data_IF_134202616740
#
_entry.id   IF_134202616740
#
_cell.length_a   1.000
_cell.length_b   1.000
_cell.length_c   1.000
_cell.angle_alpha   90.00
_cell.angle_beta   90.00
_cell.angle_gamma   90.00
#
_symmetry.space_group_name_H-M   'P 1'
#
loop_
_entity.id
_entity.type
_entity.pdbx_description
1 polymer ?
#
# COMPACT_ATOMS: atom_id res chain seq x y z
N UNK A 1 -14.07 -31.36 7.91
CA UNK A 1 -12.79 -30.28 8.58
C UNK A 1 -13.41 -28.70 8.28
N UNK A 2 -12.83 -28.17 9.50
CA UNK A 2 -13.26 -26.93 9.49
C UNK A 2 -12.83 -26.37 8.41
N UNK A 3 -13.33 -25.91 7.04
CA UNK A 3 -12.54 -24.75 6.73
C UNK A 3 -11.77 -23.38 7.14
N UNK A 4 -10.53 -23.57 6.89
CA UNK A 4 -9.41 -22.26 7.59
C UNK A 4 -10.42 -21.14 6.82
N UNK A 5 -10.77 -20.60 7.58
CA UNK A 5 -11.81 -18.99 7.60
C UNK A 5 -11.08 -17.89 7.14
N UNK A 6 -9.47 -18.03 7.67
CA UNK A 6 -8.65 -17.06 6.78
C UNK A 6 -8.43 -17.99 4.79
N UNK A 7 -8.45 -18.46 4.51
CA UNK A 7 -8.86 -19.58 3.45
C UNK A 7 -10.07 -18.72 2.63
N UNK A 8 -10.81 -17.88 3.45
CA UNK A 8 -12.09 -17.58 2.54
C UNK A 8 -12.12 -16.21 2.89
N UNK A 9 -11.62 -14.94 3.52
CA UNK A 9 -11.51 -13.58 3.84
C UNK A 9 -11.59 -12.82 2.72
N UNK A 10 -11.47 -13.42 2.03
CA UNK A 10 -11.78 -11.94 0.56
C UNK A 10 -13.02 -12.72 -0.41
N UNK A 11 -13.65 -14.18 0.35
CA UNK A 11 -14.56 -14.90 -0.65
C UNK A 11 -15.96 -13.47 -1.45
N UNK A 12 -16.10 -13.78 -2.38
CA UNK A 12 -16.61 -12.97 -3.14
C UNK A 12 -16.27 -11.44 -3.56
N UNK A 13 -15.29 -10.84 -3.01
CA UNK A 13 -14.38 -9.23 -2.59
C UNK A 13 -14.03 -9.20 -4.58
N UNK A 14 -14.53 -7.84 -5.15
CA UNK A 14 -13.75 -7.20 -5.96
C UNK A 14 -13.05 -6.47 -5.17
N UNK A 15 -11.43 -6.70 -5.53
CA UNK A 15 -10.11 -5.44 -5.28
C UNK A 15 -10.02 -4.92 -6.11
N UNK A 16 -9.45 -3.82 -6.35
CA UNK A 16 -8.22 -2.36 -7.02
C UNK A 16 -7.43 -2.67 -6.19
N UNK A 17 -6.12 -3.16 -6.41
CA UNK A 17 -4.67 -2.93 -5.92
C UNK A 17 -3.81 -1.78 -6.85
N UNK A 18 -3.42 -1.08 -5.97
CA UNK A 18 -2.34 -0.43 -6.91
C UNK A 18 -1.20 -0.80 -7.00
N UNK A 19 -0.04 -0.44 -8.03
CA UNK A 19 1.52 -0.67 -7.94
C UNK A 19 1.41 -2.73 -7.62
N UNK A 20 0.81 -3.30 -8.22
CA UNK A 20 0.46 -4.62 -7.78
C UNK A 20 1.48 -5.42 -9.06
N UNK A 21 2.19 -4.77 -9.57
CA UNK A 21 3.31 -5.57 -10.51
C UNK A 21 4.38 -6.07 -10.12
N UNK A 22 4.88 -5.63 -8.84
CA UNK A 22 5.86 -6.10 -8.10
C UNK A 22 5.88 -5.89 -6.48
N UNK A 23 6.27 -6.45 -5.48
CA UNK A 23 6.74 -5.84 -3.92
C UNK A 23 5.49 -6.59 -3.27
N UNK A 24 5.12 -5.46 -2.51
CA UNK A 24 4.03 -5.25 -1.53
C UNK A 24 2.45 -5.39 -2.36
N UNK A 25 2.33 -4.97 -3.32
CA UNK A 25 1.12 -4.74 -4.29
C UNK A 25 1.10 -6.18 -4.50
N UNK A 26 1.93 -6.81 -5.13
CA UNK A 26 1.79 -8.17 -6.01
C UNK A 26 1.89 -9.32 -5.00
N UNK A 27 2.47 -8.94 -3.45
CA UNK A 27 2.18 -9.52 -2.42
C UNK A 27 0.57 -9.93 -2.30
N UNK A 28 0.13 -8.87 -2.23
CA UNK A 28 -1.20 -8.36 -1.59
C UNK A 28 -2.38 -9.17 -2.64
N UNK A 29 -2.25 -9.17 -4.23
CA UNK A 29 -3.10 -9.72 -4.99
C UNK A 29 -2.75 -11.15 -5.18
N UNK A 30 -1.65 -11.62 -5.03
CA UNK A 30 -1.64 -13.19 -4.63
C UNK A 30 -2.61 -13.68 -3.17
N UNK A 31 -2.41 -13.41 -2.05
CA UNK A 31 -2.83 -13.36 -0.81
C UNK A 31 -4.09 -13.40 -1.53
N UNK A 32 -4.70 -12.18 -1.85
CA UNK A 32 -6.25 -12.09 -2.06
C UNK A 32 -6.63 -13.01 -3.23
N UNK A 33 -6.06 -13.43 -4.16
CA UNK A 33 -6.63 -14.63 -4.85
C UNK A 33 -6.44 -16.19 -4.45
N UNK A 34 -5.59 -16.12 -2.99
CA UNK A 34 -5.41 -17.45 -2.29
C UNK A 34 -6.53 -17.94 -1.17
N UNK A 35 -7.32 -16.12 -1.00
CA UNK A 35 -8.02 -16.21 -0.08
C UNK A 35 -9.45 -15.78 -0.44
N UNK A 36 -9.44 -16.04 -1.80
CA UNK A 36 -10.87 -16.41 -2.40
C UNK A 36 -11.72 -15.23 -3.30
N UNK A 37 -11.20 -14.31 -3.29
CA UNK A 37 -11.09 -12.83 -4.50
C UNK A 37 -12.07 -13.18 -5.43
N UNK A 38 -12.88 -13.25 -5.89
CA UNK A 38 -13.91 -13.20 -6.87
C UNK A 38 -13.42 -12.35 -8.45
N UNK A 39 -12.49 -11.24 -8.12
CA UNK A 39 -12.22 -10.23 -8.95
C UNK A 39 -11.26 -9.47 -8.27
N UNK A 40 -10.00 -9.11 -9.29
CA UNK A 40 -8.80 -8.34 -8.89
C UNK A 40 -8.84 -7.28 -10.18
N UNK A 41 -8.55 -6.55 -9.85
CA UNK A 41 -7.68 -5.47 -10.69
C UNK A 41 -6.26 -4.81 -10.37
N UNK A 42 -5.66 -5.07 -11.11
CA UNK A 42 -3.92 -5.10 -11.18
C UNK A 42 -3.46 -3.62 -11.71
N UNK A 43 -2.67 -2.87 -11.22
CA UNK A 43 -2.20 -2.09 -12.58
C UNK A 43 -0.60 -1.61 -11.80
N UNK A 44 -0.15 -1.17 -13.14
CA UNK A 44 1.49 -0.99 -12.81
C UNK A 44 2.24 -0.57 -14.00
N UNK A 45 3.50 -0.36 -14.29
CA UNK A 45 4.02 0.69 -15.63
C UNK A 45 4.69 -0.37 -16.39
N UNK A 46 4.46 -1.74 -15.71
CA UNK A 46 5.82 -2.70 -16.38
C UNK A 46 4.14 -3.82 -16.94
N UNK A 47 4.49 -3.88 -18.42
CA UNK A 47 3.36 -4.59 -18.89
C UNK A 47 3.51 -5.95 -18.96
N UNK A 48 4.41 -6.61 -19.06
CA UNK A 48 5.11 -7.49 -18.82
C UNK A 48 4.82 -8.42 -18.03
N UNK A 49 5.13 -7.78 -16.58
CA UNK A 49 5.02 -8.39 -15.25
C UNK A 49 3.24 -8.33 -14.97
N UNK A 50 2.52 -7.17 -15.37
CA UNK A 50 1.04 -7.22 -14.91
C UNK A 50 0.54 -8.20 -15.69
N UNK A 51 0.79 -8.58 -17.29
CA UNK A 51 0.36 -9.31 -18.01
C UNK A 51 0.41 -11.19 -17.50
N UNK A 52 1.51 -10.98 -17.02
CA UNK A 52 1.78 -12.72 -16.36
C UNK A 52 1.57 -12.52 -14.78
N UNK A 53 1.57 -12.25 -14.36
CA UNK A 53 0.54 -12.07 -12.55
C UNK A 53 -0.96 -11.83 -13.49
N UNK A 54 -1.50 -11.19 -14.09
CA UNK A 54 -3.07 -11.46 -14.17
C UNK A 54 -3.36 -12.77 -15.05
N UNK A 55 -2.51 -13.52 -15.99
CA UNK A 55 -2.43 -14.61 -16.03
C UNK A 55 -2.38 -16.09 -14.81
N UNK A 56 -1.86 -15.83 -14.37
CA UNK A 56 -1.42 -16.80 -13.00
C UNK A 56 -2.73 -16.37 -12.35
N UNK A 57 -2.77 -15.60 -11.80
CA UNK A 57 -4.06 -15.54 -10.80
C UNK A 57 -5.70 -15.90 -11.32
N UNK A 58 -5.60 -15.73 -12.90
CA UNK A 58 -7.14 -15.92 -13.33
C UNK A 58 -6.75 -17.86 -13.44
N UNK A 59 -5.79 -18.17 -13.89
CA UNK A 59 -5.54 -19.77 -13.43
C UNK A 59 -5.89 -20.38 -12.27
N UNK A 60 -5.36 -19.56 -11.25
CA UNK A 60 -5.91 -19.94 -9.96
C UNK A 60 -6.67 -19.75 -9.62
N UNK A 61 -8.62 -19.19 -10.54
CA UNK A 61 -9.58 -18.87 -10.35
C UNK A 61 -10.05 -17.86 -9.65
N UNK A 62 -8.98 -16.67 -9.73
CA UNK A 62 -9.53 -15.27 -9.72
C UNK A 62 -9.32 -14.63 -10.64
N UNK A 63 -10.67 -14.37 -11.30
CA UNK A 63 -10.67 -13.11 -12.87
C UNK A 63 -9.89 -11.94 -12.33
N UNK A 64 -9.25 -11.55 -13.10
CA UNK A 64 -8.05 -10.68 -12.84
C UNK A 64 -7.91 -9.66 -14.37
N UNK A 65 -7.96 -8.50 -14.21
CA UNK A 65 -7.99 -7.65 -15.32
C UNK A 65 -6.37 -6.80 -15.14
N UNK A 66 -5.58 -6.75 -15.91
CA UNK A 66 -4.15 -5.90 -15.65
C UNK A 66 -4.83 -4.14 -16.59
N UNK A 67 -4.31 -3.53 -15.97
CA UNK A 67 -4.32 -2.29 -16.61
C UNK A 67 -2.84 -1.70 -16.57
N UNK A 68 -2.29 -1.59 -18.12
CA UNK A 68 -1.25 -0.58 -17.96
C UNK A 68 -1.56 0.87 -17.65
N UNK A 69 -0.65 1.10 -16.25
CA UNK A 69 -1.34 2.62 -16.07
C UNK A 69 0.01 3.10 -15.05
N UNK A 70 0.34 4.53 -15.59
CA UNK A 70 1.19 5.43 -14.68
C UNK A 70 0.31 6.53 -13.51
N UNK A 71 0.50 6.13 -12.46
CA UNK A 71 -0.69 6.90 -11.58
C UNK A 71 -0.38 8.23 -11.55
N UNK A 72 0.92 8.98 -11.53
CA UNK A 72 1.12 10.09 -11.78
C UNK A 72 0.40 11.05 -12.71
N UNK A 73 -0.74 9.91 -13.87
CA UNK A 73 -1.62 10.52 -14.55
C UNK A 73 -2.89 10.62 -13.86
N UNK A 74 -3.72 11.52 -14.20
CA UNK A 74 -5.02 11.13 -13.96
C UNK A 74 -5.94 10.24 -14.32
N UNK A 75 -5.92 10.19 -16.27
CA UNK A 75 -5.96 9.79 -16.72
C UNK A 75 -6.03 8.09 -16.49
N UNK A 76 -5.21 7.74 -16.13
CA UNK A 76 -4.62 6.79 -15.83
C UNK A 76 -5.07 6.22 -14.24
N UNK A 77 -5.62 7.04 -13.33
CA UNK A 77 -6.62 6.81 -12.22
C UNK A 77 -7.80 6.60 -12.63
N UNK A 78 -7.83 7.27 -13.63
CA UNK A 78 -9.69 6.74 -13.91
C UNK A 78 -9.57 5.57 -15.19
N UNK A 79 -8.42 5.25 -15.69
CA UNK A 79 -8.82 3.98 -16.75
C UNK A 79 -9.01 2.73 -15.28
N UNK A 80 -7.79 2.70 -14.44
CA UNK A 80 -7.78 1.52 -13.77
C UNK A 80 -9.65 1.43 -12.77
N UNK A 81 -10.31 2.74 -12.61
CA UNK A 81 -11.80 2.45 -11.86
C UNK A 81 -12.79 2.00 -12.56
N UNK A 82 -12.43 2.34 -13.95
CA UNK A 82 -13.16 2.39 -15.00
C UNK A 82 -13.26 0.78 -15.45
N UNK A 83 -12.04 0.04 -15.53
CA UNK A 83 -11.74 -1.04 -15.87
C UNK A 83 -12.56 -2.05 -14.94
N UNK A 84 -12.38 -1.81 -13.55
CA UNK A 84 -13.05 -2.47 -12.34
C UNK A 84 -15.00 -2.47 -12.78
N UNK A 85 -15.38 -1.12 -12.89
CA UNK A 85 -16.86 -0.64 -12.87
C UNK A 85 -17.08 -1.91 -14.35
N UNK A 86 -16.19 -1.33 -15.67
CA UNK A 86 -16.49 -2.40 -16.49
C UNK A 86 -16.75 -3.71 -16.75
N UNK A 87 -15.71 -4.36 -15.63
CA UNK A 87 -15.52 -5.82 -15.62
C UNK A 87 -16.05 -6.58 -14.87
N UNK A 88 -16.50 -5.78 -13.47
CA UNK A 88 -17.36 -6.53 -12.41
C UNK A 88 -18.44 -5.55 -11.91
N UNK A 89 -18.71 -4.43 -12.60
CA UNK A 89 -19.96 -3.37 -12.08
C UNK A 89 -19.64 -2.94 -10.53
N UNK A 90 -18.71 -3.51 -9.83
CA UNK A 90 -18.45 -3.24 -8.02
C UNK A 90 -16.85 -2.97 -7.68
N UNK A 91 -16.89 -2.26 -6.85
CA UNK A 91 -15.38 -2.31 -6.25
C UNK A 91 -15.37 -2.68 -4.37
N UNK A 92 -15.39 -3.48 -4.18
CA UNK A 92 -15.74 -3.74 -2.43
C UNK A 92 -14.03 -3.59 -1.46
N UNK A 93 -13.01 -3.68 -2.17
CA UNK A 93 -11.77 -3.34 -1.85
C UNK A 93 -10.60 -2.16 -2.62
N UNK A 94 -10.27 -1.10 -2.34
CA UNK A 94 -9.36 -0.43 -3.21
C UNK A 94 -7.72 -0.72 -1.69
N UNK A 95 -6.79 -1.01 -2.43
CA UNK A 95 -5.63 -0.67 -1.81
C UNK A 95 -4.66 0.17 -2.42
N UNK A 96 -4.40 1.27 -1.90
CA UNK A 96 -3.12 1.88 -2.66
C UNK A 96 -2.38 1.89 -2.15
N UNK A 97 -1.32 0.90 -3.02
CA UNK A 97 -0.04 0.66 -2.65
C UNK A 97 1.07 1.00 -3.49
N UNK A 98 0.46 1.75 -4.29
CA UNK A 98 1.48 2.64 -5.26
C UNK A 98 2.05 3.57 -4.26
N UNK A 99 3.30 4.03 -4.98
CA UNK A 99 4.08 4.75 -4.15
C UNK A 99 5.46 5.15 -4.71
N UNK A 100 6.00 6.04 -4.82
CA UNK A 100 7.46 6.69 -5.38
C UNK A 100 8.40 7.33 -4.03
N UNK A 101 9.34 6.57 -3.71
CA UNK A 101 10.33 6.90 -2.97
C UNK A 101 11.74 7.84 -3.02
N UNK A 102 11.61 8.11 -4.27
CA UNK A 102 13.01 9.23 -4.72
C UNK A 102 13.08 10.18 -3.70
N UNK A 103 14.85 10.65 -3.52
CA UNK A 103 15.21 10.68 -2.84
C UNK A 103 15.37 12.39 -2.98
N UNK A 104 15.75 13.21 -2.16
CA UNK A 104 15.83 14.79 -2.30
C UNK A 104 15.62 15.33 -0.89
N UNK A 105 16.43 16.45 -0.25
CA UNK A 105 16.57 16.93 0.24
C UNK A 105 15.78 18.57 0.38
N UNK A 106 15.43 19.07 1.91
CA UNK A 106 14.53 20.45 1.41
C UNK A 106 15.86 21.23 0.83
N UNK A 107 17.05 20.72 0.33
CA UNK A 107 18.19 22.10 -0.89
C UNK A 107 17.88 21.83 -1.70
N UNK A 108 17.36 20.24 -2.33
CA UNK A 108 17.74 20.24 -3.89
C UNK A 108 17.04 18.89 -4.38
N UNK A 109 15.51 19.04 -3.70
CA UNK A 109 14.24 18.70 -4.48
C UNK A 109 14.38 19.88 -5.18
N UNK A 110 14.12 19.29 -6.79
CA UNK A 110 13.39 19.89 -7.56
C UNK A 110 12.16 19.70 -7.76
N UNK A 111 11.49 20.98 -8.31
CA UNK A 111 9.89 20.94 -8.24
C UNK A 111 9.34 19.54 -9.43
N UNK A 112 9.85 19.10 -10.41
CA UNK A 112 9.38 17.88 -10.83
C UNK A 112 9.49 16.80 -10.16
N UNK A 113 10.48 16.67 -9.30
CA UNK A 113 10.41 15.35 -8.51
C UNK A 113 8.97 16.15 -7.34
N UNK A 114 9.57 16.91 -6.95
CA UNK A 114 7.98 17.13 -5.91
C UNK A 114 6.73 16.84 -6.54
N UNK A 115 6.90 16.95 -7.45
CA UNK A 115 5.20 16.87 -8.35
C UNK A 115 5.06 15.33 -8.73
N UNK A 116 6.26 14.73 -9.09
CA UNK A 116 6.12 13.43 -9.50
C UNK A 116 5.61 12.84 -7.71
N UNK A 117 6.43 12.86 -6.81
CA UNK A 117 5.96 12.17 -5.49
C UNK A 117 4.16 12.57 -5.04
N UNK A 118 4.01 13.77 -4.85
CA UNK A 118 2.80 14.37 -4.87
C UNK A 118 1.34 14.00 -5.52
N UNK A 119 2.16 13.67 -7.24
CA UNK A 119 0.83 13.36 -8.00
C UNK A 119 0.82 11.63 -7.63
N UNK A 120 1.82 10.90 -7.10
CA UNK A 120 1.66 9.43 -7.52
C UNK A 120 1.43 8.91 -5.81
N UNK A 121 1.97 9.73 -4.71
CA UNK A 121 1.65 9.37 -3.37
C UNK A 121 0.39 9.90 -3.31
N UNK A 122 -0.50 11.07 -3.03
CA UNK A 122 -1.67 11.91 -2.61
C UNK A 122 -2.62 12.10 -3.93
N UNK A 123 -1.95 12.51 -5.08
CA UNK A 123 -3.17 13.11 -6.44
C UNK A 123 -4.03 11.76 -6.38
N UNK A 124 -2.60 10.60 -7.25
CA UNK A 124 -3.57 9.41 -7.28
C UNK A 124 -4.49 8.63 -6.04
N UNK A 125 -4.27 7.97 -5.27
CA UNK A 125 -5.04 7.79 -4.21
C UNK A 125 -6.03 8.10 -3.70
N UNK A 126 -5.99 9.71 -3.73
CA UNK A 126 -7.52 10.93 -4.03
C UNK A 126 -8.24 10.81 -4.74
N UNK A 127 -8.02 10.17 -5.64
CA UNK A 127 -8.97 10.00 -7.25
C UNK A 127 -9.41 8.66 -7.45
N UNK A 128 -8.69 7.73 -6.68
CA UNK A 128 -8.61 6.60 -7.25
C UNK A 128 -9.95 6.49 -5.89
N UNK A 129 -9.59 6.92 -4.50
CA UNK A 129 -10.36 7.19 -3.69
C UNK A 129 -12.15 7.58 -4.19
N UNK A 130 -12.40 8.41 -4.67
CA UNK A 130 -13.46 9.37 -4.72
C UNK A 130 -14.06 8.46 -6.07
N UNK A 131 -13.56 7.96 -7.15
CA UNK A 131 -14.21 6.88 -8.31
C UNK A 131 -14.35 5.22 -7.60
N UNK A 132 -13.45 5.07 -6.69
CA UNK A 132 -14.16 4.11 -5.82
C UNK A 132 -15.65 4.31 -4.72
N UNK A 133 -15.27 5.04 -3.80
CA UNK A 133 -16.46 5.72 -3.35
C UNK A 133 -17.90 5.87 -4.26
N UNK A 134 -17.66 6.59 -5.13
CA UNK A 134 -18.81 6.50 -5.76
C UNK A 134 -19.36 5.20 -6.30
N UNK A 135 -18.71 4.35 -6.82
CA UNK A 135 -18.65 3.32 -7.42
C UNK A 135 -19.42 2.19 -5.69
N UNK A 136 -19.01 2.63 -4.71
CA UNK A 136 -19.37 1.61 -3.80
C UNK A 136 -20.98 2.13 -3.22
N UNK A 137 -20.85 3.46 -3.33
CA UNK A 137 -21.85 4.51 -3.33
C UNK A 137 -23.31 3.94 -3.50
N UNK A 138 -23.05 3.55 -5.26
CA UNK A 138 -24.01 3.41 -6.16
C UNK A 138 -24.54 1.87 -6.04
N UNK A 139 -23.68 0.96 -5.77
CA UNK A 139 -24.03 -0.29 -5.20
C UNK A 139 -24.11 -1.13 -3.99
N UNK A 140 -24.39 0.47 -3.07
CA UNK A 140 -24.34 -0.10 -1.26
C UNK A 140 -23.42 -0.92 -0.56
N UNK A 141 -22.33 -1.04 -1.49
CA UNK A 141 -21.25 -2.11 -0.77
C UNK A 141 -20.87 -1.06 0.51
N UNK A 142 -20.84 -2.00 1.18
CA UNK A 142 -19.96 -1.78 2.69
C UNK A 142 -18.81 -1.94 3.07
N UNK A 143 -17.72 -1.28 1.86
CA UNK A 143 -16.56 -1.78 1.24
C UNK A 143 -15.28 -1.03 2.32
N UNK A 144 -13.93 -1.32 1.95
CA UNK A 144 -12.91 -1.18 2.91
C UNK A 144 -11.96 -0.49 1.81
N UNK A 145 -11.10 1.09 1.84
CA UNK A 145 -10.14 1.17 1.29
C UNK A 145 -9.00 1.21 2.51
N UNK A 146 -7.78 1.08 1.96
CA UNK A 146 -6.36 0.72 2.62
C UNK A 146 -5.27 1.46 1.61
N UNK A 147 -4.76 2.70 2.40
CA UNK A 147 -3.60 3.07 2.30
C UNK A 147 -2.27 2.86 2.68
N UNK A 148 -1.77 2.52 1.80
CA UNK A 148 -0.25 2.64 2.38
C UNK A 148 0.68 3.46 2.53
N UNK A 149 0.79 3.87 3.76
CA UNK A 149 1.52 5.03 4.72
C UNK A 149 3.11 4.32 5.05
N UNK A 150 3.45 5.38 5.19
CA UNK A 150 4.81 5.05 6.00
C UNK A 150 4.80 5.68 7.33
N UNK A 151 5.84 4.90 8.21
CA UNK A 151 6.48 5.24 9.65
C UNK A 151 6.65 6.68 9.44
N UNK A 152 7.73 7.21 8.57
CA UNK A 152 8.49 8.46 7.81
C UNK A 152 6.83 9.62 7.93
N UNK A 153 5.15 9.17 7.90
CA UNK A 153 4.68 10.17 7.59
C UNK A 153 4.49 11.61 8.76
N UNK A 154 5.36 11.46 9.49
CA UNK A 154 5.27 11.85 11.00
C UNK A 154 6.98 12.58 11.08
N UNK A 155 7.66 12.78 9.85
CA UNK A 155 8.75 12.96 9.76
C UNK A 155 9.98 11.89 9.50
N UNK A 156 11.05 12.20 8.45
CA UNK A 156 11.83 11.31 8.28
C UNK A 156 13.27 11.80 8.16
N UNK A 157 14.08 10.96 7.54
CA UNK A 157 15.57 11.54 7.12
C UNK A 157 15.07 12.13 6.69
N UNK A 158 16.50 13.33 6.37
CA UNK A 158 16.54 14.44 5.67
C UNK A 158 16.33 14.14 4.28
N UNK A 159 17.64 13.42 3.35
CA UNK A 159 16.74 13.05 2.16
C UNK A 159 15.35 12.77 1.56
N UNK A 160 14.70 12.63 2.55
CA UNK A 160 13.54 12.06 1.52
C UNK A 160 12.30 13.32 2.52
N UNK A 161 12.40 14.23 2.31
CA UNK A 161 11.34 15.67 2.83
C UNK A 161 10.26 14.99 2.12
N UNK A 162 10.02 15.14 0.77
CA UNK A 162 9.05 15.64 -0.08
C UNK A 162 7.94 14.44 0.03
N UNK A 163 9.08 12.97 0.24
CA UNK A 163 8.05 11.54 0.62
C UNK A 163 7.76 12.19 1.77
N UNK A 164 7.95 12.13 2.64
CA UNK A 164 7.63 12.21 4.37
C UNK A 164 6.43 13.21 4.59
N UNK A 165 6.47 14.30 3.70
CA UNK A 165 5.16 14.85 2.88
C UNK A 165 4.23 14.72 2.66
N UNK A 166 4.15 14.07 1.88
CA UNK A 166 3.34 13.30 0.75
C UNK A 166 3.06 12.01 1.82
N UNK A 167 3.10 11.63 2.40
CA UNK A 167 3.06 10.56 3.68
C UNK A 167 1.76 10.75 4.95
N UNK A 168 2.69 11.79 5.11
CA UNK A 168 1.68 13.21 6.07
C UNK A 168 0.64 13.06 5.34
N UNK A 169 0.04 14.39 4.13
CA UNK A 169 -0.73 14.21 3.56
C UNK A 169 -1.55 13.26 3.71
N UNK A 170 -0.82 11.78 3.19
CA UNK A 170 -1.82 10.87 2.38
C UNK A 170 -2.64 10.54 4.20
N UNK A 171 -2.00 10.36 5.19
CA UNK A 171 -2.46 9.75 6.83
C UNK A 171 -3.59 10.89 7.14
N UNK A 172 -3.31 12.41 6.34
CA UNK A 172 -4.81 13.22 6.95
C UNK A 172 -5.59 12.81 5.95
N UNK A 173 -5.27 12.52 4.96
CA UNK A 173 -6.75 12.42 3.80
C UNK A 173 -6.97 10.92 4.37
N UNK A 174 -6.31 9.96 4.68
CA UNK A 174 -7.18 8.67 5.25
C UNK A 174 -7.90 8.60 6.38
N UNK A 175 -7.68 9.99 7.27
CA UNK A 175 -8.78 10.12 8.29
C UNK A 175 -9.84 10.91 7.64
N UNK A 176 -9.64 11.93 7.39
CA UNK A 176 -10.72 12.67 6.26
C UNK A 176 -11.98 11.92 5.90
N UNK A 177 -11.77 11.20 4.51
CA UNK A 177 -12.24 10.47 4.30
C UNK A 177 -12.86 9.28 4.99
N UNK A 178 -11.87 8.64 6.16
CA UNK A 178 -13.17 7.95 6.98
C UNK A 178 -14.06 8.51 7.49
N UNK A 179 -14.29 9.85 8.04
CA UNK A 179 -15.14 10.56 8.47
C UNK A 179 -16.28 10.55 8.00
N UNK A 180 -15.83 10.92 6.46
CA UNK A 180 -17.01 11.14 5.47
C UNK A 180 -17.58 10.70 5.05
N UNK A 181 -17.18 9.18 5.02
CA UNK A 181 -17.66 7.81 4.41
C UNK A 181 -18.37 7.09 5.42
N UNK A 182 -18.14 6.99 6.53
CA UNK A 182 -18.65 6.78 8.07
C UNK A 182 -20.23 6.29 7.91
N UNK A 183 -20.89 6.98 7.63
CA UNK A 183 -22.16 6.94 7.63
C UNK A 183 -22.95 5.36 6.54
N UNK A 184 -22.09 5.54 5.21
CA UNK A 184 -22.06 4.74 4.32
C UNK A 184 -21.68 3.22 4.91
N UNK A 185 -21.20 3.09 6.03
CA UNK A 185 -20.10 2.46 6.74
C UNK A 185 -18.58 1.49 5.40
N UNK A 186 -18.56 3.13 4.48
CA UNK A 186 -16.97 2.63 4.20
C UNK A 186 -16.09 2.45 5.15
N UNK A 187 -14.99 1.90 5.37
CA UNK A 187 -14.40 1.65 6.34
C UNK A 187 -12.77 2.53 5.35
N UNK A 188 -11.96 2.95 6.01
CA UNK A 188 -10.96 3.52 5.36
C UNK A 188 -9.58 3.63 6.66
N UNK A 189 -9.02 2.98 6.44
CA UNK A 189 -7.27 2.72 7.01
C UNK A 189 -5.91 3.32 6.28
N UNK A 190 -5.24 3.40 7.13
CA UNK A 190 -3.78 3.40 6.92
C UNK A 190 -2.69 2.52 7.32
N UNK A 191 -2.37 2.11 7.16
CA UNK A 191 -1.01 1.06 7.22
C UNK A 191 0.54 1.90 7.02
N UNK A 192 1.20 2.47 8.26
CA UNK A 192 2.27 2.84 7.91
C UNK A 192 3.71 2.21 8.16
N UNK A 193 4.06 1.31 7.25
CA UNK A 193 4.71 0.24 7.00
C UNK A 193 6.47 1.10 7.68
N UNK A 194 7.19 0.36 7.91
CA UNK A 194 8.36 0.71 7.90
C UNK A 194 9.89 -0.25 6.60
N UNK A 195 10.74 -0.22 6.85
CA UNK A 195 11.24 -0.65 6.14
C UNK A 195 11.35 -2.17 5.13
N UNK A 196 10.97 -1.96 4.25
CA UNK A 196 10.28 -3.25 3.50
C UNK A 196 11.08 -3.81 2.59
N UNK A 197 11.14 -5.08 2.54
CA UNK A 197 12.23 -5.55 1.77
C UNK A 197 11.39 -5.53 0.18
N UNK A 198 12.09 -5.11 -0.78
CA UNK A 198 10.71 -4.94 -1.92
C UNK A 198 12.23 -4.29 -3.21
N UNK A 199 11.71 -5.65 -4.67
CA UNK A 199 12.75 -4.85 -5.63
C UNK A 199 12.93 -3.16 -5.89
N UNK A 200 11.58 -2.62 -5.27
CA UNK A 200 11.74 -1.18 -5.68
C UNK A 200 12.78 0.04 -4.72
N UNK A 201 12.94 -1.17 -3.37
CA UNK A 201 13.80 -0.31 -2.49
C UNK A 201 15.29 -1.31 -2.93
N UNK A 202 15.59 -2.08 -3.13
CA UNK A 202 16.71 -2.55 -3.35
C UNK A 202 17.39 -0.99 -4.65
N UNK A 203 16.75 -0.95 -5.72
CA UNK A 203 16.69 -0.21 -7.03
C UNK A 203 17.29 1.10 -6.30
N UNK A 204 16.06 1.59 -5.23
CA UNK A 204 16.38 3.09 -4.16
C UNK A 204 17.80 2.73 -3.67
N UNK A 205 18.03 1.73 -3.15
CA UNK A 205 19.60 1.83 -2.26
C UNK A 205 20.54 1.51 -3.31
N UNK A 206 20.45 1.11 -4.48
CA UNK A 206 21.46 0.92 -4.87
C UNK A 206 21.81 2.41 -5.91
N UNK A 207 20.91 3.26 -6.48
CA UNK A 207 20.86 4.63 -7.39
C UNK A 207 21.18 5.62 -6.49
N UNK A 208 20.53 5.54 -5.16
CA UNK A 208 20.90 6.72 -4.13
C UNK A 208 21.84 6.44 -3.50
N UNK A 209 22.02 5.58 -2.74
CA UNK A 209 22.81 5.03 -1.80
C UNK A 209 24.31 4.20 -1.95
N UNK A 210 24.16 4.00 -3.13
CA UNK A 210 25.31 3.35 -3.62
C UNK A 210 25.81 1.97 -3.43
N UNK A 211 24.63 1.35 -2.88
CA UNK A 211 24.42 -0.05 -2.23
C UNK A 211 24.95 -0.76 -3.05
N UNK A 212 26.15 -1.97 -2.48
CA UNK A 212 26.41 -3.02 -3.40
C UNK A 212 25.77 -4.41 -2.91
N UNK A 213 26.33 -5.44 -3.44
CA UNK A 213 25.93 -6.69 -2.98
C UNK A 213 26.07 -7.23 -1.33
N UNK A 214 25.05 -7.42 -0.63
CA UNK A 214 25.38 -7.71 0.50
C UNK A 214 24.75 -6.65 1.50
N UNK A 215 23.92 -5.45 1.05
CA UNK A 215 23.71 -4.13 1.63
C UNK A 215 22.47 -4.56 2.47
N UNK A 216 21.99 -5.43 2.23
CA UNK A 216 20.52 -6.09 3.06
C UNK A 216 20.88 -6.82 3.92
N UNK A 217 22.32 -7.54 4.20
CA UNK A 217 22.17 -8.32 5.67
C UNK A 217 23.11 -7.20 6.36
N UNK A 218 23.87 -6.31 5.90
CA UNK A 218 24.25 -5.26 7.09
C UNK A 218 23.24 -4.27 7.37
N UNK A 219 22.11 -4.10 6.34
CA UNK A 219 21.01 -3.01 6.93
C UNK A 219 20.65 -4.00 8.30
N UNK A 220 19.82 -5.05 7.40
CA UNK A 220 19.17 -5.67 8.77
C UNK A 220 20.00 -6.36 10.15
N UNK A 221 21.06 -6.58 10.12
CA UNK A 221 21.97 -6.53 11.08
C UNK A 221 22.12 -5.28 12.35
N UNK A 222 21.60 -4.42 11.57
CA UNK A 222 21.70 -2.74 12.25
C UNK A 222 19.96 -2.69 13.07
N UNK A 223 19.30 -3.17 12.54
CA UNK A 223 17.44 -3.59 13.20
C UNK A 223 17.46 -4.25 13.85
N UNK A 224 16.55 -3.52 14.71
CA UNK A 224 15.78 -4.51 16.03
C UNK A 224 15.77 -5.85 16.33
N UNK A 225 14.65 -6.04 15.43
CA UNK A 225 14.54 -8.02 14.65
C UNK A 225 15.47 -8.40 13.66
N UNK A 226 16.40 -7.82 13.41
CA UNK A 226 17.49 -7.90 12.81
C UNK A 226 17.21 -8.86 11.42
N UNK A 227 16.15 -7.81 10.85
CA UNK A 227 15.56 -7.97 9.43
C UNK A 227 14.54 -7.18 8.98
N UNK A 228 14.50 -7.15 7.69
CA UNK A 228 13.15 -5.95 7.34
C UNK A 228 12.14 -6.73 7.19
N UNK A 229 11.14 -5.88 7.06
CA UNK A 229 9.53 -6.18 6.97
C UNK A 229 9.57 -7.25 5.44
N UNK A 230 8.81 -8.03 5.02
CA UNK A 230 8.49 -8.59 4.15
C UNK A 230 6.98 -8.62 3.73
N UNK A 231 6.99 -8.17 2.37
CA UNK A 231 5.86 -7.82 1.87
C UNK A 231 4.77 -9.10 2.24
N UNK A 232 5.04 -10.25 2.39
CA UNK A 232 3.60 -10.99 2.69
C UNK A 232 3.14 -10.71 4.33
N UNK A 233 4.08 -10.56 5.09
CA UNK A 233 3.50 -9.62 6.37
C UNK A 233 3.20 -8.79 6.43
N UNK A 234 3.44 -7.74 5.66
CA UNK A 234 2.25 -6.80 4.96
C UNK A 234 0.93 -6.68 4.67
N UNK A 235 0.81 -7.54 3.49
CA UNK A 235 -0.31 -8.37 2.97
C UNK A 235 -1.81 -8.69 3.80
N UNK A 236 -0.60 -9.82 4.73
CA UNK A 236 -1.83 -10.21 5.50
C UNK A 236 -2.28 -9.07 6.45
N UNK A 237 -1.74 -7.83 7.09
CA UNK A 237 -2.63 -7.15 7.71
C UNK A 237 -3.29 -6.03 6.38
N UNK A 238 -3.12 -6.14 5.76
CA UNK A 238 -3.49 -5.23 4.48
C UNK A 238 -5.28 -6.25 3.88
N UNK A 239 -5.29 -7.85 4.09
CA UNK A 239 -6.02 -8.35 4.16
C UNK A 239 -7.19 -8.44 5.01
N UNK A 240 -6.75 -8.35 6.45
CA UNK A 240 -7.17 -8.19 7.89
C UNK A 240 -8.00 -7.05 7.34
N UNK A 241 -7.45 -5.12 6.90
CA UNK A 241 -7.93 -4.54 7.02
C UNK A 241 -9.15 -4.67 6.13
N UNK A 242 -9.00 -5.13 4.98
CA UNK A 242 -10.19 -5.50 3.55
C UNK A 242 -11.08 -6.15 4.42
N UNK A 243 -10.95 -7.42 5.23
CA UNK A 243 -12.14 -8.44 5.33
C UNK A 243 -13.02 -7.76 6.66
N UNK A 244 -14.18 -8.25 6.78
CA UNK A 244 -14.78 -8.07 8.16
C UNK A 244 -14.22 -8.34 9.29
N UNK A 245 -12.85 -9.18 9.32
CA UNK A 245 -12.55 -9.42 10.74
C UNK A 245 -12.07 -7.95 11.80
N UNK A 246 -11.51 -6.87 10.51
CA UNK A 246 -11.40 -5.23 11.45
C UNK A 246 -12.55 -5.15 11.52
N UNK A 247 -14.00 -5.61 11.36
CA UNK A 247 -14.66 -4.91 12.18
C UNK A 247 -15.43 -3.59 12.14
N UNK A 248 -15.22 -2.75 12.93
CA UNK A 248 -15.82 -1.10 12.71
C UNK A 248 -14.51 -0.35 12.67
N UNK A 249 -13.46 -0.71 12.18
CA UNK A 249 -12.33 0.01 12.53
C UNK A 249 -12.04 0.76 11.11
N UNK A 250 -12.25 1.62 11.05
CA UNK A 250 -12.14 3.30 9.81
C UNK A 250 -11.04 4.54 10.50
N UNK A 251 -10.85 4.57 9.84
CA UNK A 251 -9.72 6.17 10.30
C UNK A 251 -8.60 5.50 11.26
N UNK A 252 -8.23 4.79 11.50
CA UNK A 252 -7.25 3.99 12.02
C UNK A 252 -5.85 4.06 11.18
N UNK A 253 -4.43 4.86 11.88
CA UNK A 253 -3.17 4.79 11.70
C UNK A 253 -2.88 4.02 12.41
N UNK A 254 -1.93 2.70 11.62
CA UNK A 254 -1.57 1.55 12.38
C UNK A 254 -0.08 1.32 12.19
N UNK A 255 0.63 2.15 13.11
CA UNK A 255 2.18 0.89 12.91
C UNK A 255 2.67 0.02 12.60
N UNK A 256 3.02 -0.39 11.44
CA UNK A 256 3.53 -1.78 11.22
C UNK A 256 4.91 -1.61 10.76
N UNK A 257 5.69 -1.72 11.71
CA UNK A 257 7.35 -1.39 11.59
C UNK A 257 7.60 -2.04 13.29
N UNK A 258 9.23 -2.05 13.08
CA UNK A 258 9.58 -2.39 14.60
C UNK A 258 10.17 -1.31 15.00
N UNK A 259 9.95 -0.03 14.83
CA UNK A 259 10.31 0.95 15.47
C UNK A 259 8.84 1.96 16.09
N UNK A 260 9.16 2.02 17.86
CA UNK A 260 8.31 2.16 18.53
C UNK A 260 8.00 4.34 18.80
N UNK A 261 6.98 5.05 17.70
CA UNK A 261 6.77 6.06 17.86
C UNK A 261 6.95 6.82 19.20
N UNK A 262 7.82 8.29 19.12
CA UNK A 262 8.21 8.50 20.54
C UNK A 262 8.81 8.06 21.23
N UNK A 263 9.85 6.79 20.84
CA UNK A 263 10.35 6.34 21.65
C UNK A 263 11.81 6.39 21.45
N UNK A 264 13.27 7.34 22.10
CA UNK A 264 14.40 7.23 21.32
C UNK A 264 15.10 5.95 21.14
N UNK A 265 15.83 6.09 20.16
CA UNK A 265 16.20 4.50 19.75
C UNK A 265 18.20 4.56 20.19
N UNK A 266 18.17 5.50 20.76
CA UNK A 266 19.75 6.10 21.05
C UNK A 266 20.13 6.42 22.45
N UNK A 267 19.38 5.31 23.39
CA UNK A 267 19.74 6.35 24.69
C UNK A 267 20.94 5.61 24.98
N UNK A 268 21.95 5.84 25.81
CA UNK A 268 22.53 5.43 26.91
C UNK A 268 22.14 4.23 27.94
N UNK A 269 22.26 3.24 27.84
CA UNK A 269 21.89 2.34 28.48
C UNK A 269 22.19 3.00 30.58
N UNK A 270 21.51 2.61 31.05
CA UNK A 270 21.84 2.85 32.31
C UNK A 270 22.73 1.73 32.72
N UNK A 271 23.65 1.52 33.80
CA UNK A 271 24.39 0.72 34.56
C UNK A 271 23.56 -0.16 35.19
N UNK A 272 23.72 -0.93 35.15
CA UNK A 272 22.90 -2.37 35.79
C UNK A 272 22.93 -1.52 37.45
N UNK A 273 21.96 -1.65 37.80
CA UNK A 273 21.57 -1.55 39.36
C UNK A 273 22.38 -2.93 40.27
N UNK A 274 23.26 -3.41 40.34
CA UNK A 274 24.12 -3.99 41.40
C UNK A 274 23.19 -4.23 42.59
#
# INVERSE_FOLDING_TARGET
>A
MPTNELSQQMCGKVAVVTGSTQGLGEATVRLFADRGASGIVICGRNADRGRSIAVELTERGCTTEFVLADLSKLEDCSKVIGAADRKFGRIDVLVNSAGITDRGTIIDTTPELFDQIFDTNVRAPFFLIQGTAQIMLRQKIEGSIINILSVVAHGGPPFITAYSASKGALLTLTKNVAFSLMSHRIRVNGLAIGWTDTPGEDRIMRLYHGATDGWKEKAESELPFRRMLKPDEVARAIAFLASEESGMMTGAIIDFDQSVRGSYQKMPRPAPVT
#
